data_IF_521137821649
#
_entry.id   IF_521137821649
#
_cell.length_a   1.000
_cell.length_b   1.000
_cell.length_c   1.000
_cell.angle_alpha   90.00
_cell.angle_beta   90.00
_cell.angle_gamma   90.00
#
_symmetry.space_group_name_H-M   'P 1'
#
loop_
_entity.id
_entity.type
_entity.pdbx_description
1 polymer ?
#
# COMPACT_ATOMS: atom_id res chain seq x y z
N UNK A 1 -9.49 9.36 32.90
CA UNK A 1 -9.32 8.31 32.09
C UNK A 1 -7.64 8.18 31.99
N UNK A 2 -6.52 7.11 32.59
CA UNK A 2 -5.36 7.29 32.11
C UNK A 2 -5.05 6.14 30.88
N UNK A 3 -4.30 7.22 30.25
CA UNK A 3 -4.04 6.47 28.90
C UNK A 3 -2.81 5.65 29.35
N UNK A 4 -2.49 4.72 29.06
CA UNK A 4 -2.07 3.67 29.36
C UNK A 4 -0.52 3.51 28.79
N UNK A 5 0.66 4.05 29.27
CA UNK A 5 1.86 4.03 28.92
C UNK A 5 2.38 2.54 28.66
N UNK A 6 2.02 2.38 27.28
CA UNK A 6 3.10 1.37 26.85
C UNK A 6 4.43 1.76 26.19
N UNK A 7 4.91 2.52 26.96
CA UNK A 7 6.44 2.77 26.86
C UNK A 7 7.37 1.33 26.36
N UNK A 8 7.89 1.54 25.04
CA UNK A 8 9.36 0.65 24.65
C UNK A 8 9.01 0.85 22.99
N UNK A 9 9.64 1.48 21.93
CA UNK A 9 10.37 1.11 20.78
C UNK A 9 9.12 1.50 19.40
N UNK A 10 8.35 2.07 19.70
CA UNK A 10 6.90 2.37 18.96
C UNK A 10 7.28 3.09 17.17
N UNK A 11 7.54 1.98 16.60
CA UNK A 11 7.09 2.06 14.68
C UNK A 11 5.93 2.19 13.90
N UNK A 12 5.78 3.44 13.40
CA UNK A 12 4.08 3.45 12.94
C UNK A 12 4.27 3.04 11.25
N UNK A 13 3.66 2.75 11.05
CA UNK A 13 3.30 2.33 9.37
C UNK A 13 1.99 3.16 8.90
N UNK A 14 2.88 3.90 7.83
CA UNK A 14 1.71 4.97 6.82
C UNK A 14 1.47 4.25 5.42
N UNK A 15 0.13 3.89 5.36
CA UNK A 15 -0.07 3.65 3.72
C UNK A 15 -0.56 4.39 2.80
N UNK A 16 -0.48 4.42 1.66
CA UNK A 16 -1.48 5.21 0.80
C UNK A 16 -1.86 4.76 -0.19
N UNK A 17 -3.02 4.71 -1.20
CA UNK A 17 -3.74 4.37 -2.16
C UNK A 17 -4.69 4.72 -3.03
N UNK A 18 -4.95 4.05 -4.02
CA UNK A 18 -6.43 4.20 -5.13
C UNK A 18 -6.41 3.25 -6.07
N UNK A 19 -7.67 2.84 -6.99
CA UNK A 19 -8.20 1.25 -7.41
C UNK A 19 -8.23 1.58 -9.40
N UNK A 20 -8.40 0.18 -9.70
CA UNK A 20 -8.65 -0.43 -11.49
C UNK A 20 -10.01 -1.34 -11.24
N UNK A 21 -10.64 -1.66 -12.23
CA UNK A 21 -10.88 -2.83 -12.89
C UNK A 21 -12.04 -3.62 -12.67
N UNK A 22 -12.50 -5.37 -12.99
CA UNK A 22 -13.23 -5.99 -12.79
C UNK A 22 -13.30 -6.27 -11.21
N UNK A 23 -12.34 -6.07 -10.09
CA UNK A 23 -12.31 -6.05 -8.94
C UNK A 23 -13.22 -4.57 -8.25
N UNK A 24 -13.43 -4.85 -6.74
CA UNK A 24 -14.36 -3.10 -6.71
C UNK A 24 -13.05 -2.13 -6.69
N UNK A 25 -14.47 -0.95 -6.29
CA UNK A 25 -13.68 0.17 -6.36
C UNK A 25 -12.92 0.38 -4.39
N UNK A 26 -11.71 0.78 -4.87
CA UNK A 26 -11.20 0.81 -3.38
C UNK A 26 -10.45 -0.69 -3.03
N UNK A 27 -10.00 -1.74 -4.11
CA UNK A 27 -9.52 -2.61 -3.65
C UNK A 27 -8.78 -2.03 -3.03
N UNK A 28 -7.26 -1.34 -3.28
CA UNK A 28 -5.92 -1.17 -2.61
C UNK A 28 -6.38 -0.60 -1.48
N UNK A 29 -7.29 -0.18 -0.88
CA UNK A 29 -7.38 0.67 0.22
C UNK A 29 -7.48 -0.76 1.30
N UNK A 30 -8.63 -1.59 1.20
CA UNK A 30 -8.44 -3.14 1.38
C UNK A 30 -7.60 -3.77 1.57
N UNK A 31 -6.17 -3.49 0.50
CA UNK A 31 -5.35 -4.66 0.51
C UNK A 31 -3.91 -4.09 1.14
N UNK A 32 -4.10 -2.53 1.74
CA UNK A 32 -2.86 -1.72 2.44
C UNK A 32 -3.57 -1.90 3.79
N UNK A 33 -4.86 -2.30 3.83
CA UNK A 33 -5.26 -1.88 5.39
C UNK A 33 -5.03 -3.58 6.14
N UNK A 34 -5.12 -4.78 5.09
CA UNK A 34 -4.95 -6.04 5.30
C UNK A 34 -3.38 -5.96 5.73
N UNK A 35 -2.45 -5.26 4.58
CA UNK A 35 -0.91 -5.71 5.03
C UNK A 35 -0.21 -4.53 5.88
N UNK A 36 -0.81 -3.36 6.32
CA UNK A 36 -0.52 -2.43 7.49
C UNK A 36 -0.34 -3.94 8.89
N UNK A 37 -1.34 -3.81 8.81
CA UNK A 37 -2.37 -4.58 10.00
C UNK A 37 -0.90 -5.83 10.00
N UNK A 38 -0.87 -7.06 8.86
CA UNK A 38 -0.29 -8.32 8.84
C UNK A 38 1.69 -7.35 9.19
N UNK A 39 2.03 -6.67 9.10
CA UNK A 39 3.32 -5.76 9.18
C UNK A 39 3.64 -5.78 9.93
N UNK A 40 2.57 -5.35 11.35
CA UNK A 40 2.75 -4.81 12.27
C UNK A 40 2.36 -5.82 13.52
N UNK A 41 1.61 -6.54 13.09
CA UNK A 41 1.48 -7.85 13.61
C UNK A 41 3.05 -8.91 13.84
N UNK A 42 3.50 -8.76 12.54
CA UNK A 42 4.94 -9.82 12.31
C UNK A 42 5.59 -9.13 13.04
N UNK A 43 5.84 -7.56 12.96
CA UNK A 43 7.03 -7.27 13.84
C UNK A 43 6.77 -6.89 15.00
N UNK A 44 5.43 -6.96 16.15
CA UNK A 44 5.33 -7.02 17.33
C UNK A 44 5.65 -5.98 18.29
N UNK A 45 6.31 -4.69 17.52
CA UNK A 45 6.58 -3.45 17.98
C UNK A 45 6.16 -1.95 17.42
N UNK A 46 5.13 -2.59 16.32
CA UNK A 46 4.55 -1.54 15.61
C UNK A 46 3.05 -1.36 15.45
N UNK A 47 2.68 -0.13 15.01
CA UNK A 47 1.37 0.03 15.00
C UNK A 47 0.92 0.13 13.97
N UNK A 48 -0.19 -0.04 12.92
CA UNK A 48 -1.01 0.55 11.42
C UNK A 48 -1.83 1.58 11.64
N UNK A 49 -1.50 2.71 10.65
CA UNK A 49 -2.32 3.62 10.66
C UNK A 49 -3.31 3.33 9.70
N UNK A 50 -4.50 3.89 9.35
CA UNK A 50 -5.99 3.52 8.91
C UNK A 50 -4.89 4.01 7.07
N UNK A 51 -4.91 3.32 6.16
CA UNK A 51 -4.82 3.45 4.98
C UNK A 51 -5.26 5.34 4.35
N UNK A 52 -4.60 5.98 3.43
CA UNK A 52 -5.02 7.09 2.70
C UNK A 52 -5.96 6.85 1.92
N UNK A 53 -7.26 6.66 2.09
CA UNK A 53 -8.06 6.47 0.97
C UNK A 53 -8.02 7.08 -0.36
N UNK A 54 -7.39 8.25 -1.13
CA UNK A 54 -7.37 8.76 -2.00
C UNK A 54 -6.05 8.93 -2.27
N UNK A 55 -5.47 8.81 -3.65
CA UNK A 55 -4.32 9.15 -4.23
C UNK A 55 -4.46 10.12 -5.49
N UNK A 56 -3.37 10.24 -6.38
CA UNK A 56 -2.92 10.77 -8.06
C UNK A 56 -3.82 9.44 -8.46
N UNK A 57 -5.10 10.16 -9.51
CA UNK A 57 -5.05 8.86 -10.06
C UNK A 57 -5.06 9.68 -11.72
N UNK A 58 -4.62 10.98 -12.44
CA UNK A 58 -4.86 11.21 -13.33
C UNK A 58 -5.89 12.55 -13.05
N UNK A 59 -6.41 13.53 -14.48
CA UNK A 59 -6.97 14.80 -14.34
C UNK A 59 -8.24 14.35 -14.38
N UNK A 60 -9.10 15.06 -13.41
CA UNK A 60 -10.21 14.62 -13.46
C UNK A 60 -11.50 15.52 -14.77
N UNK A 61 -10.88 16.36 -15.13
CA UNK A 61 -11.08 17.61 -16.17
C UNK A 61 -10.85 17.04 -17.71
N UNK A 62 -9.68 16.69 -17.68
CA UNK A 62 -9.49 16.71 -18.96
C UNK A 62 -8.98 14.71 -18.98
N UNK A 63 -9.47 14.01 -17.97
CA UNK A 63 -10.06 12.40 -18.27
C UNK A 63 -9.01 11.73 -18.43
N UNK A 64 -7.57 11.74 -17.91
CA UNK A 64 -6.81 11.22 -17.80
C UNK A 64 -6.04 10.19 -17.49
N UNK A 65 -5.31 9.09 -16.92
CA UNK A 65 -5.01 8.27 -16.63
C UNK A 65 -6.24 7.02 -15.96
N UNK A 66 -6.12 7.24 -15.01
CA UNK A 66 -7.73 6.77 -14.44
C UNK A 66 -8.94 7.22 -14.01
N UNK A 67 -8.53 8.15 -14.00
CA UNK A 67 -10.44 9.07 -14.27
C UNK A 67 -10.84 9.21 -15.45
N UNK A 68 -10.32 8.05 -16.39
CA UNK A 68 -11.14 7.62 -17.89
C UNK A 68 -12.41 6.63 -17.33
N UNK A 69 -12.31 6.07 -16.31
CA UNK A 69 -13.11 5.02 -15.85
C UNK A 69 -13.98 5.63 -14.35
N UNK A 70 -15.18 4.91 -14.64
CA UNK A 70 -16.14 5.92 -14.00
C UNK A 70 -16.19 5.32 -12.19
N UNK A 71 -15.78 6.09 -11.23
CA UNK A 71 -15.88 5.83 -10.17
C UNK A 71 -14.65 5.79 -9.34
N UNK A 72 -13.60 5.92 -9.90
CA UNK A 72 -12.18 6.86 -9.62
C UNK A 72 -12.54 8.04 -9.46
N UNK A 73 -11.85 8.23 -8.36
CA UNK A 73 -11.57 9.74 -7.37
C UNK A 73 -9.83 10.19 -7.67
N UNK A 74 -9.60 11.15 -7.77
CA UNK A 74 -8.19 11.65 -7.81
C UNK A 74 -8.12 13.11 -7.23
N UNK A 75 -7.16 12.98 -6.29
CA UNK A 75 -6.50 13.49 -5.66
C UNK A 75 -4.93 14.41 -6.23
N UNK A 76 -4.90 15.81 -6.03
CA UNK A 76 -3.48 16.47 -6.17
C UNK A 76 -2.28 15.62 -5.70
N UNK A 77 -1.00 15.85 -6.22
CA UNK A 77 0.27 15.27 -5.61
C UNK A 77 0.14 15.69 -4.26
N UNK A 78 0.09 17.61 -4.65
CA UNK A 78 -0.09 18.51 -3.13
C UNK A 78 -1.05 17.89 -1.94
N UNK A 79 -2.08 17.39 -2.52
CA UNK A 79 -3.25 17.10 -1.24
C UNK A 79 -2.89 15.97 -0.82
N UNK A 80 -2.46 15.21 -1.58
CA UNK A 80 -1.73 13.37 -1.06
C UNK A 80 -0.31 13.87 -0.07
N UNK A 81 0.68 14.55 -0.20
CA UNK A 81 1.46 15.00 0.34
C UNK A 81 1.13 15.83 1.67
N UNK A 82 0.60 16.74 1.88
CA UNK A 82 -0.14 18.01 2.68
C UNK A 82 -0.52 16.85 3.86
N UNK A 83 -1.82 15.56 3.34
CA UNK A 83 -2.00 15.12 4.23
C UNK A 83 -1.22 13.74 5.07
N UNK A 84 -0.45 13.36 4.33
CA UNK A 84 0.82 12.21 4.36
C UNK A 84 1.84 12.97 5.55
N UNK A 85 1.75 14.44 5.30
CA UNK A 85 2.80 15.13 5.95
C UNK A 85 2.04 14.93 7.46
N UNK A 86 0.98 15.72 7.58
CA UNK A 86 0.18 16.06 9.00
C UNK A 86 -0.15 14.59 9.44
N UNK A 87 -0.20 13.31 9.03
CA UNK A 87 -0.23 12.01 9.27
C UNK A 87 1.13 11.65 10.33
N UNK A 88 2.52 12.02 9.48
CA UNK A 88 3.38 11.81 10.01
C UNK A 88 3.49 12.53 11.44
N UNK A 89 3.50 14.07 11.13
CA UNK A 89 3.36 14.45 12.44
C UNK A 89 2.50 14.64 13.63
N UNK A 90 1.60 13.88 13.09
CA UNK A 90 0.73 13.44 14.08
C UNK A 90 1.03 12.43 15.17
N UNK A 91 1.73 11.35 13.98
CA UNK A 91 2.41 10.14 14.81
C UNK A 91 3.96 10.31 15.89
N UNK A 92 4.46 11.62 14.96
CA UNK A 92 5.43 11.78 15.74
C UNK A 92 5.50 12.83 17.08
N UNK A 93 3.98 13.65 17.13
CA UNK A 93 4.16 14.23 18.23
C UNK A 93 3.57 13.82 19.70
N UNK A 94 2.59 12.75 18.93
CA UNK A 94 2.34 11.76 20.10
C UNK A 94 3.30 10.61 20.67
N UNK A 95 4.59 11.31 20.29
CA UNK A 95 5.83 10.38 20.85
C UNK A 95 6.34 9.11 20.10
N UNK A 96 5.73 8.60 19.03
CA UNK A 96 6.47 7.80 18.05
C UNK A 96 7.55 8.15 17.57
N UNK A 97 8.69 7.20 17.38
CA UNK A 97 10.43 7.54 17.37
C UNK A 97 10.27 7.19 15.65
N UNK A 98 9.89 5.99 14.83
CA UNK A 98 9.95 5.86 13.70
C UNK A 98 8.98 5.92 13.03
N UNK A 99 8.68 6.75 12.05
CA UNK A 99 7.33 6.71 10.99
C UNK A 99 7.92 5.85 9.75
N UNK A 100 7.18 4.76 9.25
CA UNK A 100 7.74 4.31 8.21
C UNK A 100 6.56 4.48 7.18
N UNK A 101 6.96 5.08 5.67
CA UNK A 101 6.18 5.73 4.66
C UNK A 101 5.69 4.46 3.54
N UNK A 102 4.40 3.85 3.20
CA UNK A 102 4.79 3.25 1.91
C UNK A 102 3.62 3.35 0.99
N UNK A 103 3.71 2.62 0.05
CA UNK A 103 1.92 2.98 -0.53
C UNK A 103 1.97 1.88 -1.68
N UNK A 104 0.82 1.40 -2.01
CA UNK A 104 0.32 0.27 -2.71
C UNK A 104 -0.17 0.37 -4.20
N UNK A 105 0.06 1.64 -4.58
CA UNK A 105 -0.21 2.49 -5.94
C UNK A 105 0.63 2.97 -6.29
N UNK A 106 1.37 3.07 -7.94
CA UNK A 106 2.45 3.64 -8.61
C UNK A 106 2.63 4.99 -8.19
N UNK A 107 1.46 6.02 -8.52
CA UNK A 107 1.37 6.97 -9.05
C UNK A 107 1.60 8.07 -7.61
N UNK A 108 1.45 6.79 -6.12
CA UNK A 108 1.87 7.84 -4.78
C UNK A 108 3.21 7.62 -4.58
N UNK A 109 3.94 6.42 -5.04
CA UNK A 109 5.69 6.21 -4.31
C UNK A 109 6.23 7.91 -4.57
N UNK A 110 6.38 8.44 -5.74
CA UNK A 110 7.06 9.40 -5.61
C UNK A 110 7.16 10.74 -4.12
N UNK A 111 5.81 11.13 -4.18
CA UNK A 111 5.24 11.64 -3.53
C UNK A 111 5.51 11.21 -2.17
N UNK A 112 5.31 10.19 -1.32
CA UNK A 112 4.93 9.47 -0.35
C UNK A 112 6.70 9.72 0.11
N UNK A 113 7.71 9.06 -1.32
CA UNK A 113 9.06 9.60 -0.67
C UNK A 113 9.78 10.71 -0.13
N UNK A 114 9.15 11.54 -0.92
CA UNK A 114 9.83 13.36 -0.68
C UNK A 114 8.59 13.73 0.39
N UNK A 115 8.04 13.62 0.84
CA UNK A 115 7.21 13.77 2.26
C UNK A 115 8.36 12.99 3.46
N UNK A 116 8.81 11.25 2.79
CA UNK A 116 9.38 10.83 4.21
C UNK A 116 10.60 12.06 4.19
N UNK A 117 10.90 11.84 3.35
CA UNK A 117 12.64 12.54 3.63
C UNK A 117 12.40 14.45 4.25
N UNK A 118 11.72 15.11 3.76
CA UNK A 118 11.14 16.24 4.33
C UNK A 118 10.71 16.19 5.87
N UNK A 119 10.10 15.54 6.05
CA UNK A 119 9.93 14.72 7.54
C UNK A 119 10.87 14.22 8.71
N UNK A 120 11.98 13.13 7.91
CA UNK A 120 13.19 12.67 8.84
C UNK A 120 14.30 14.40 8.87
N UNK A 121 14.44 14.58 7.63
CA UNK A 121 15.50 16.24 7.99
C UNK A 121 14.62 16.81 8.86
N UNK A 122 13.52 17.51 9.11
CA UNK A 122 12.71 18.04 9.55
C UNK A 122 12.62 17.53 11.51
N UNK A 123 12.45 16.17 11.78
CA UNK A 123 12.08 15.56 13.14
C UNK A 123 13.46 14.56 13.59
N UNK A 124 14.38 14.41 12.80
CA UNK A 124 15.78 13.98 13.29
C UNK A 124 16.52 14.50 14.41
N UNK A 125 16.41 16.03 14.25
CA UNK A 125 16.92 16.86 15.48
C UNK A 125 15.97 16.58 16.16
N UNK A 126 15.09 16.09 16.30
CA UNK A 126 13.91 15.89 17.67
C UNK A 126 13.59 15.00 18.28
N UNK A 127 14.67 13.91 17.57
CA UNK A 127 14.71 12.08 17.84
C UNK A 127 13.74 11.38 17.14
N UNK A 128 12.89 12.20 16.33
CA UNK A 128 12.10 11.33 15.44
C UNK A 128 12.83 10.93 13.95
N UNK A 129 11.88 9.70 13.26
CA UNK A 129 12.66 9.45 11.94
C UNK A 129 11.90 8.88 11.27
N UNK A 130 11.71 9.39 10.13
CA UNK A 130 10.94 9.13 9.23
C UNK A 130 11.54 8.05 7.66
N UNK A 131 10.89 7.54 7.23
CA UNK A 131 11.39 6.38 6.13
C UNK A 131 10.64 6.21 4.99
N UNK A 132 10.91 6.00 4.12
CA UNK A 132 10.16 5.94 2.99
C UNK A 132 10.86 4.11 2.53
N UNK A 133 9.58 3.53 2.36
CA UNK A 133 10.17 1.90 1.96
C UNK A 133 9.19 1.37 0.57
N UNK A 134 10.02 1.19 -0.46
CA UNK A 134 9.73 0.90 -1.79
C UNK A 134 9.12 -0.81 -1.66
N UNK A 135 7.80 -0.76 -0.96
CA UNK A 135 6.94 -2.01 -0.77
C UNK A 135 6.20 -2.51 -2.30
N UNK A 136 6.51 -1.10 -2.59
CA UNK A 136 5.34 -1.37 -4.62
C UNK A 136 5.99 -1.75 -5.13
N UNK A 137 7.16 -1.28 -5.67
CA UNK A 137 8.20 -1.78 -6.53
C UNK A 137 8.86 -3.23 -6.18
N UNK A 138 8.74 -3.36 -5.24
CA UNK A 138 9.75 -4.72 -4.56
C UNK A 138 9.14 -5.77 -4.56
N UNK A 139 7.56 -5.06 -4.25
CA UNK A 139 6.60 -6.22 -4.55
C UNK A 139 5.96 -7.06 -5.54
N UNK A 140 5.69 -5.81 -6.60
CA UNK A 140 5.35 -5.73 -8.28
C UNK A 140 6.45 -7.02 -8.81
N UNK A 141 7.94 -6.18 -8.55
CA UNK A 141 8.91 -7.62 -9.22
C UNK A 141 8.51 -8.66 -8.44
N UNK A 142 8.64 -9.46 -7.57
CA UNK A 142 8.40 -10.69 -6.97
C UNK A 142 6.88 -11.23 -8.06
N UNK A 143 5.65 -10.09 -7.54
CA UNK A 143 4.47 -10.83 -8.84
C UNK A 143 4.92 -10.84 -10.06
N UNK A 144 5.24 -9.94 -10.91
CA UNK A 144 6.21 -10.26 -12.06
C UNK A 144 7.17 -11.62 -12.05
N UNK A 145 7.96 -12.13 -11.35
CA UNK A 145 8.62 -13.26 -11.57
C UNK A 145 8.13 -14.17 -11.26
N UNK A 146 6.78 -14.74 -10.16
CA UNK A 146 5.78 -15.43 -10.43
C UNK A 146 5.31 -16.04 -11.44
N UNK A 147 4.69 -14.16 -12.29
CA UNK A 147 3.66 -14.40 -13.50
C UNK A 147 4.37 -14.94 -14.55
N UNK A 148 5.93 -14.57 -14.77
CA UNK A 148 6.58 -14.82 -15.96
C UNK A 148 7.02 -16.20 -15.65
N UNK A 149 7.21 -17.14 -14.46
CA UNK A 149 7.61 -18.45 -14.60
C UNK A 149 6.25 -19.11 -14.80
N UNK A 150 5.33 -18.49 -14.43
CA UNK A 150 4.12 -18.91 -15.25
C UNK A 150 3.37 -18.66 -16.92
N UNK A 151 4.88 -18.09 -17.29
CA UNK A 151 4.26 -17.98 -18.95
C UNK A 151 3.30 -16.44 -19.21
N UNK A 152 3.07 -15.63 -17.88
CA UNK A 152 1.95 -14.99 -18.21
C UNK A 152 2.07 -13.75 -19.25
N UNK A 153 1.60 -13.36 -20.09
CA UNK A 153 2.31 -12.18 -20.62
C UNK A 153 2.26 -10.65 -19.97
N UNK A 154 3.10 -10.31 -20.00
CA UNK A 154 3.34 -8.46 -19.42
C UNK A 154 1.94 -7.52 -19.29
N UNK A 155 1.37 -7.81 -20.42
CA UNK A 155 0.12 -6.83 -20.49
C UNK A 155 -1.23 -7.39 -19.55
N UNK A 156 -1.23 -8.67 -19.31
CA UNK A 156 -1.59 -9.23 -18.59
C UNK A 156 -1.57 -9.72 -16.78
N UNK A 157 -0.55 -9.32 -16.47
CA UNK A 157 0.17 -9.03 -15.04
C UNK A 157 -0.58 -8.04 -13.57
N UNK A 158 -1.09 -7.03 -14.69
CA UNK A 158 -2.28 -6.28 -14.01
C UNK A 158 -3.84 -6.72 -13.43
N UNK A 159 -4.57 -7.16 -14.36
CA UNK A 159 -5.60 -7.92 -14.67
C UNK A 159 -5.44 -9.26 -13.55
N UNK A 160 -4.90 -9.97 -13.64
CA UNK A 160 -4.07 -11.15 -12.51
C UNK A 160 -3.95 -11.05 -11.45
N UNK A 161 -3.08 -9.82 -11.23
CA UNK A 161 -2.39 -9.39 -9.83
C UNK A 161 -4.12 -8.85 -8.87
N UNK A 162 -4.31 -7.87 -9.53
CA UNK A 162 -5.44 -6.65 -9.11
C UNK A 162 -6.80 -8.37 -8.44
N UNK A 163 -6.64 -9.52 -9.60
CA UNK A 163 -7.91 -10.01 -9.31
C UNK A 163 -7.65 -11.32 -8.34
N UNK A 164 -6.43 -11.77 -8.71
CA UNK A 164 -5.86 -12.56 -7.32
C UNK A 164 -5.75 -12.37 -5.70
N UNK A 165 -5.09 -10.90 -5.79
CA UNK A 165 -5.14 -10.66 -4.24
C UNK A 165 -6.31 -9.70 -3.69
N UNK A 166 -7.44 -10.13 -4.96
CA UNK A 166 -8.94 -9.55 -4.41
C UNK A 166 -9.80 -11.06 -3.98
N UNK A 167 -9.04 -12.13 -4.65
CA UNK A 167 -9.63 -13.26 -4.22
C UNK A 167 -9.23 -14.15 -3.25
N UNK A 168 -7.80 -13.63 -2.63
CA UNK A 168 -7.20 -13.76 -1.48
C UNK A 168 -7.67 -13.14 0.06
N UNK A 169 -8.66 -11.94 -0.18
CA UNK A 169 -8.99 -10.92 0.93
C UNK A 169 -10.50 -11.54 1.09
N UNK A 170 -11.05 -12.42 0.43
CA UNK A 170 -12.55 -12.48 0.50
C UNK A 170 -13.12 -14.11 -0.75
N UNK A 171 -13.29 -15.14 0.35
CA UNK A 171 -13.41 -16.65 -0.69
C UNK A 171 -14.49 -16.41 -0.94
N UNK A 172 -15.36 -15.54 -0.64
CA UNK A 172 -17.12 -15.48 -1.08
C UNK A 172 -17.68 -14.81 -2.70
N UNK A 173 -16.01 -14.53 -3.43
CA UNK A 173 -16.22 -13.18 -4.40
C UNK A 173 -16.62 -12.09 -4.35
N UNK A 174 -16.38 -11.70 -3.18
CA UNK A 174 -17.33 -10.45 -2.31
C UNK A 174 -16.23 -8.77 -3.39
N UNK A 175 -15.12 -9.50 -3.90
CA UNK A 175 -14.41 -8.10 -4.19
C UNK A 175 -14.17 -8.13 -5.31
N UNK A 176 -15.09 -9.69 -6.27
CA UNK A 176 -14.26 -9.67 -7.78
C UNK A 176 -15.76 -10.19 -8.09
N UNK A 177 -16.10 -9.86 -9.46
CA UNK A 177 -16.76 -10.61 -9.94
C UNK A 177 -16.61 -11.42 -10.98
N UNK A 178 -16.01 -12.65 -11.08
CA UNK A 178 -15.25 -13.78 -11.50
C UNK A 178 -16.03 -13.85 -13.18
N UNK A 179 -17.25 -13.86 -13.44
CA UNK A 179 -18.37 -13.99 -14.72
C UNK A 179 -17.77 -12.32 -15.22
N UNK A 180 -16.95 -11.71 -15.21
CA UNK A 180 -16.39 -9.87 -16.02
C UNK A 180 -15.18 -10.13 -16.30
N UNK A 181 -14.49 -11.64 -15.51
CA UNK A 181 -12.93 -11.57 -16.31
C UNK A 181 -12.87 -11.82 -17.51
N UNK A 182 -11.66 -12.10 -18.23
CA UNK A 182 -11.52 -12.20 -19.72
C UNK A 182 -11.27 -13.43 -19.41
N UNK A 183 -11.49 -14.77 -20.05
CA UNK A 183 -11.26 -16.17 -19.80
C UNK A 183 -9.72 -16.70 -19.89
N UNK A 184 -8.96 -15.36 -20.07
CA UNK A 184 -6.89 -16.08 -20.10
C UNK A 184 -6.66 -15.34 -18.32
N UNK A 185 -7.63 -14.35 -18.03
CA UNK A 185 -6.97 -13.60 -16.80
C UNK A 185 -7.86 -14.74 -15.82
N UNK A 186 -9.18 -15.24 -16.10
CA UNK A 186 -9.64 -16.11 -15.20
C UNK A 186 -8.98 -17.40 -14.87
N UNK A 187 -8.52 -17.82 -16.01
CA UNK A 187 -7.62 -19.58 -16.11
C UNK A 187 -6.45 -19.58 -15.02
N UNK A 188 -5.81 -17.93 -15.07
CA UNK A 188 -4.80 -17.78 -13.79
C UNK A 188 -5.10 -17.17 -12.56
N UNK A 189 -5.92 -16.36 -12.40
CA UNK A 189 -5.81 -15.32 -11.31
C UNK A 189 -6.48 -16.76 -10.18
N UNK A 190 -6.16 -16.59 -9.32
CA UNK A 190 -6.37 -17.35 -7.87
C UNK A 190 -6.17 -16.63 -6.30
N UNK A 191 -6.68 -17.07 -5.50
CA UNK A 191 -6.68 -16.91 -3.80
C UNK A 191 -5.02 -17.32 -3.71
N UNK A 192 -4.66 -18.66 -3.73
CA UNK A 192 -3.44 -19.09 -3.93
C UNK A 192 -2.46 -17.72 -3.68
N UNK A 193 -2.89 -17.62 -5.68
CA UNK A 193 -1.79 -16.71 -5.72
C UNK A 193 -1.45 -15.43 -5.26
N UNK A 194 -2.88 -14.79 -4.97
CA UNK A 194 -2.92 -13.52 -4.05
C UNK A 194 -2.61 -13.82 -3.02
N UNK A 195 -2.19 -14.54 -2.31
CA UNK A 195 -2.06 -15.08 -0.79
C UNK A 195 -0.38 -15.26 -0.82
N UNK A 196 0.34 -15.64 -2.39
CA UNK A 196 1.83 -15.34 -2.37
C UNK A 196 2.02 -13.61 -2.40
N UNK A 197 1.41 -12.83 -3.44
CA UNK A 197 1.59 -11.61 -3.95
C UNK A 197 1.67 -10.57 -2.63
N UNK A 198 0.62 -11.20 -1.48
CA UNK A 198 0.37 -10.43 -0.35
C UNK A 198 1.71 -10.88 0.55
N UNK A 199 1.90 -11.63 0.48
CA UNK A 199 3.15 -12.58 1.64
C UNK A 199 3.57 -12.06 1.19
N UNK A 200 4.70 -11.97 -0.03
CA UNK A 200 5.84 -11.27 -0.70
C UNK A 200 5.94 -9.68 -0.18
N UNK A 201 4.59 -8.67 -0.25
CA UNK A 201 4.55 -7.58 -0.28
C UNK A 201 4.57 -6.82 1.44
N UNK A 202 4.24 -8.01 2.70
CA UNK A 202 4.31 -8.35 3.76
C UNK A 202 5.88 -8.62 3.88
N UNK A 203 6.59 -9.85 3.57
CA UNK A 203 7.98 -9.81 3.80
C UNK A 203 9.20 -8.97 3.35
N UNK A 204 8.72 -8.33 2.76
CA UNK A 204 9.57 -7.05 1.71
C UNK A 204 9.94 -5.63 2.92
N UNK A 205 8.13 -5.64 3.48
CA UNK A 205 7.94 -4.53 4.25
C UNK A 205 8.66 -4.47 5.54
N UNK A 206 8.44 -6.28 6.25
CA UNK A 206 9.18 -6.55 7.45
C UNK A 206 10.69 -6.76 7.64
N UNK A 207 11.25 -7.13 6.15
CA UNK A 207 12.55 -6.91 6.19
C UNK A 207 13.50 -6.19 6.20
N UNK A 208 12.51 -4.86 4.85
CA UNK A 208 13.33 -3.33 5.47
C UNK A 208 12.91 -2.67 6.22
N UNK A 209 11.86 -2.77 7.09
CA UNK A 209 12.11 -2.00 8.30
C UNK A 209 12.75 -2.83 9.29
N UNK A 210 12.90 -4.00 9.89
CA UNK A 210 14.16 -4.55 10.42
C UNK A 210 15.47 -4.01 10.12
N UNK A 211 15.91 -3.67 8.66
CA UNK A 211 16.99 -3.26 8.89
C UNK A 211 17.02 -1.47 8.86
N UNK A 212 16.34 -1.04 9.06
CA UNK A 212 16.36 0.61 9.10
C UNK A 212 15.96 0.65 10.82
N UNK A 213 15.30 -0.04 11.50
CA UNK A 213 14.74 0.38 13.05
C UNK A 213 15.19 -0.14 14.07
N UNK A 214 16.64 -1.05 13.46
CA UNK A 214 17.41 -1.49 14.57
C UNK A 214 18.43 -0.56 15.26
#
# INVERSE_FOLDING_TARGET
MSASRAHAGRGCVVVAVLASGATALGKHNLLSALIARRIAETLGNALAYPPNPYAPAGDPIEKTGHMRFAGTISVSHETLAAVSRDVAVSALAVGFTHVVMMGDHGETQGVIREVAAAMDAEWRPKGGRVFFIPVYEEGEDRMRAILTALDVPTNRTTPIDDASEMMALGSDNRWVRPDQLADDIAAVASADLGNQFIDGKVEVAVRRIRELVQ
#
